data_IF_110131454663
#
_entry.id   IF_110131454663
#
_cell.length_a   1.000
_cell.length_b   1.000
_cell.length_c   1.000
_cell.angle_alpha   90.00
_cell.angle_beta   90.00
_cell.angle_gamma   90.00
#
_symmetry.space_group_name_H-M   'P 1'
#
loop_
_entity.id
_entity.type
_entity.pdbx_description
1 polymer ?
#
# COMPACT_ATOMS: atom_id res chain seq x y z
N UNK A 1 -3.75 -8.01 5.65
CA UNK A 1 -2.80 -6.92 5.25
C UNK A 1 -2.64 -7.36 3.52
N UNK A 2 -2.35 -6.73 2.95
CA UNK A 2 -1.97 -6.69 1.50
C UNK A 2 -0.65 -7.62 1.43
N UNK A 3 -0.07 -8.51 0.69
CA UNK A 3 0.86 -9.11 0.13
C UNK A 3 2.22 -8.69 -0.60
N UNK A 4 3.10 -8.73 -0.78
CA UNK A 4 3.83 -8.41 -1.93
C UNK A 4 3.56 -8.95 -3.32
N UNK A 5 3.06 -10.46 -3.09
CA UNK A 5 2.46 -10.58 -4.68
C UNK A 5 1.25 -9.78 -5.16
N UNK A 6 0.33 -9.86 -4.32
CA UNK A 6 -0.75 -8.52 -4.06
C UNK A 6 -0.59 -7.33 -4.81
N UNK A 7 0.42 -6.83 -4.01
CA UNK A 7 1.03 -5.61 -4.29
C UNK A 7 1.45 -5.36 -6.07
N UNK A 8 2.93 -6.39 -6.48
CA UNK A 8 3.45 -6.40 -7.82
C UNK A 8 2.26 -6.22 -8.94
N UNK A 9 1.13 -7.47 -8.28
CA UNK A 9 0.10 -7.40 -9.46
C UNK A 9 -0.60 -6.22 -9.67
N UNK A 10 -1.13 -5.48 -8.47
CA UNK A 10 -2.00 -4.13 -8.87
C UNK A 10 -0.75 -2.68 -9.91
N UNK A 11 0.67 -3.00 -9.30
CA UNK A 11 1.18 -2.27 -10.13
C UNK A 11 1.11 -2.33 -11.51
N UNK A 12 1.20 -3.96 -11.68
CA UNK A 12 1.03 -4.39 -12.91
C UNK A 12 0.10 -4.59 -14.25
N UNK A 13 -1.00 -4.30 -13.31
CA UNK A 13 -2.32 -3.67 -13.64
C UNK A 13 -2.81 -5.59 -13.85
N UNK A 14 -2.39 -6.45 -13.04
CA UNK A 14 -3.23 -7.55 -13.10
C UNK A 14 -3.84 -7.84 -12.21
N UNK A 15 -5.43 -8.56 -13.27
CA UNK A 15 -6.66 -8.60 -12.06
C UNK A 15 -7.14 -10.16 -12.18
N UNK A 16 -6.33 -10.84 -11.54
CA UNK A 16 -6.65 -12.08 -11.72
C UNK A 16 -6.84 -12.99 -10.46
N UNK A 17 -7.34 -11.76 -9.38
CA UNK A 17 -7.61 -12.08 -7.85
C UNK A 17 -9.09 -11.70 -7.63
N UNK A 18 -10.06 -11.85 -6.32
CA UNK A 18 -10.83 -11.23 -6.17
C UNK A 18 -10.01 -9.86 -5.85
N UNK A 19 -9.01 -10.11 -4.62
CA UNK A 19 -8.93 -8.37 -4.38
C UNK A 19 -8.04 -7.53 -5.63
N UNK A 20 -7.18 -7.77 -6.31
CA UNK A 20 -7.45 -6.73 -7.76
C UNK A 20 -8.29 -6.55 -8.49
N UNK A 21 -9.02 -7.38 -8.53
CA UNK A 21 -10.62 -7.13 -9.79
C UNK A 21 -11.61 -5.79 -8.67
N UNK A 22 -11.27 -6.34 -6.95
CA UNK A 22 -12.39 -5.08 -6.03
C UNK A 22 -11.37 -3.70 -6.65
N UNK A 23 -10.20 -4.19 -6.72
CA UNK A 23 -9.08 -2.55 -6.72
C UNK A 23 -9.64 -2.19 -8.36
N UNK A 24 -9.03 -2.57 -9.36
CA UNK A 24 -9.34 -2.55 -10.52
C UNK A 24 -11.21 -1.59 -10.45
N UNK A 25 -11.88 -1.90 -9.93
CA UNK A 25 -13.41 -1.84 -10.13
C UNK A 25 -13.82 -0.61 -9.30
N UNK A 26 -12.91 -0.61 -7.79
CA UNK A 26 -13.26 0.51 -7.50
C UNK A 26 -12.02 2.22 -7.83
N UNK A 27 -11.01 2.22 -8.58
CA UNK A 27 -10.21 2.86 -9.55
C UNK A 27 -11.31 3.28 -10.54
N UNK A 28 -12.13 1.96 -11.50
CA UNK A 28 -13.04 2.89 -12.11
C UNK A 28 -14.07 4.00 -12.01
N UNK A 29 -14.60 3.15 -10.80
CA UNK A 29 -15.49 4.14 -9.95
C UNK A 29 -14.72 5.53 -9.63
N UNK A 30 -13.05 5.89 -9.91
CA UNK A 30 -13.52 7.13 -9.44
C UNK A 30 -12.75 7.50 -7.33
N UNK A 31 -12.49 5.99 -7.33
CA UNK A 31 -12.73 5.84 -5.58
C UNK A 31 -11.48 5.48 -5.04
N UNK A 32 -11.65 5.92 -3.89
CA UNK A 32 -10.28 5.56 -3.19
C UNK A 32 -9.99 4.18 -2.90
N UNK A 33 -8.33 3.51 -2.99
CA UNK A 33 -8.24 2.36 -2.23
C UNK A 33 -7.09 2.76 -1.90
N UNK A 34 -7.19 1.98 -0.32
CA UNK A 34 -6.36 1.73 0.60
C UNK A 34 -5.99 0.69 1.24
N UNK A 35 -4.02 0.63 0.71
CA UNK A 35 -3.24 -0.48 0.94
C UNK A 35 -2.92 -0.35 2.55
N UNK A 36 -3.52 -1.46 3.05
CA UNK A 36 -2.43 -1.62 4.47
C UNK A 36 -1.87 -3.21 4.05
N UNK A 37 -0.07 -2.46 3.47
CA UNK A 37 0.83 -3.36 2.81
C UNK A 37 1.68 -4.21 4.10
N UNK A 38 1.94 -5.47 4.03
CA UNK A 38 2.89 -5.85 4.98
C UNK A 38 3.84 -7.06 3.81
N UNK A 39 5.01 -6.57 3.77
CA UNK A 39 6.17 -8.01 2.88
C UNK A 39 7.54 -7.45 3.26
N UNK A 40 7.92 -8.84 3.27
CA UNK A 40 9.45 -9.07 3.58
C UNK A 40 10.01 -8.04 2.30
N UNK A 41 10.12 -8.22 1.01
CA UNK A 41 10.86 -7.31 0.44
C UNK A 41 10.67 -5.92 -0.70
N UNK A 42 9.66 -5.54 0.77
CA UNK A 42 8.43 -3.62 0.85
C UNK A 42 10.14 -3.18 -0.37
N UNK A 43 11.84 -3.19 0.71
CA UNK A 43 12.29 -2.16 -0.11
C UNK A 43 13.27 -2.73 -0.72
N UNK A 44 12.81 -3.61 -1.25
CA UNK A 44 14.00 -4.33 -2.67
C UNK A 44 12.98 -4.33 -3.46
N UNK A 45 12.29 -6.24 -3.58
CA UNK A 45 11.69 -6.07 -5.47
C UNK A 45 10.52 -5.24 -5.35
N UNK A 46 9.69 -5.67 -4.08
CA UNK A 46 8.49 -4.67 -4.33
C UNK A 46 8.47 -3.03 -4.25
N UNK A 47 9.68 -2.45 -3.55
CA UNK A 47 10.22 -0.83 -3.46
C UNK A 47 9.39 -0.02 -5.13
N UNK A 48 9.42 -0.46 -5.96
CA UNK A 48 9.14 -0.09 -7.24
C UNK A 48 7.69 -0.11 -7.51
N UNK A 49 7.48 -0.94 -7.24
CA UNK A 49 5.79 -1.10 -7.00
C UNK A 49 5.22 0.29 -5.98
N UNK A 50 5.34 0.01 -4.48
CA UNK A 50 5.30 0.91 -3.43
C UNK A 50 5.05 2.59 -4.67
N UNK A 51 6.32 2.91 -5.32
CA UNK A 51 6.99 3.80 -5.70
C UNK A 51 5.66 4.31 -6.84
N UNK A 52 5.36 3.43 -7.78
CA UNK A 52 3.96 3.16 -9.18
C UNK A 52 2.59 3.26 -8.04
N UNK A 53 2.48 2.85 -7.19
CA UNK A 53 0.94 3.26 -7.06
C UNK A 53 0.77 4.43 -5.95
N UNK A 54 2.20 5.02 -5.30
CA UNK A 54 1.77 5.66 -4.52
C UNK A 54 1.81 7.41 -5.44
N UNK A 55 2.16 7.06 -6.55
CA UNK A 55 1.78 8.14 -7.65
C UNK A 55 0.86 8.27 -8.39
N UNK A 56 -0.47 7.08 -8.28
CA UNK A 56 -1.16 6.70 -8.23
C UNK A 56 -2.18 7.28 -8.16
N UNK A 57 -3.47 7.90 -8.70
CA UNK A 57 -4.70 8.66 -8.21
C UNK A 57 -5.40 8.05 -7.67
N UNK A 58 -5.88 7.90 -6.22
CA UNK A 58 -6.51 7.30 -5.52
C UNK A 58 -6.41 5.75 -4.61
N UNK A 59 -5.06 6.14 -4.94
CA UNK A 59 -4.43 4.80 -4.35
C UNK A 59 -3.47 5.78 -3.04
N UNK A 60 -3.77 4.79 -1.97
CA UNK A 60 -3.37 5.98 -0.84
C UNK A 60 -2.70 4.20 0.08
N UNK A 61 -1.92 4.62 0.72
CA UNK A 61 -0.93 3.79 1.96
C UNK A 61 -1.27 3.82 3.12
N UNK A 62 -1.66 2.95 3.95
CA UNK A 62 -1.42 2.66 5.53
C UNK A 62 0.26 3.23 5.59
N UNK A 63 0.77 3.98 7.22
CA UNK A 63 1.79 4.45 7.28
C UNK A 63 2.20 2.79 7.63
N UNK A 64 3.90 2.87 6.72
CA UNK A 64 4.60 1.70 7.00
C UNK A 64 5.64 2.21 8.00
N UNK A 65 6.32 1.25 8.49
CA UNK A 65 7.66 1.29 9.14
C UNK A 65 8.13 -0.24 9.03
N UNK A 66 9.68 -0.17 9.22
CA UNK A 66 10.66 -1.30 9.30
C UNK A 66 10.26 -2.11 10.78
N UNK A 67 10.03 -3.02 10.72
CA UNK A 67 9.77 -3.84 11.62
C UNK A 67 11.03 -4.83 12.24
N UNK A 68 11.87 -5.24 11.60
CA UNK A 68 13.37 -5.91 12.26
C UNK A 68 14.09 -4.90 11.31
N UNK A 69 14.92 -3.81 11.16
CA UNK A 69 15.94 -3.26 10.50
C UNK A 69 16.88 -4.36 10.38
N UNK A 70 17.33 -5.38 11.27
CA UNK A 70 18.62 -5.79 11.20
C UNK A 70 18.51 -7.43 10.41
N UNK A 71 17.31 -8.03 11.10
CA UNK A 71 17.11 -9.51 10.65
C UNK A 71 16.44 -9.44 9.30
N UNK A 72 15.30 -8.24 9.10
CA UNK A 72 14.69 -7.72 7.57
C UNK A 72 14.81 -6.77 7.11
N UNK A 73 15.86 -6.29 6.37
CA UNK A 73 16.11 -4.88 6.17
C UNK A 73 15.45 -4.61 5.26
N UNK A 74 14.72 -5.51 4.51
CA UNK A 74 13.79 -5.05 3.13
C UNK A 74 12.02 -5.05 3.86
N UNK A 75 11.95 -4.99 4.91
CA UNK A 75 10.64 -5.36 5.74
C UNK A 75 10.01 -4.14 5.54
N UNK A 76 8.48 -3.82 4.86
CA UNK A 76 7.97 -2.69 5.62
C UNK A 76 6.74 -3.55 6.45
N UNK A 77 5.99 -3.20 7.35
CA UNK A 77 5.12 -3.61 7.58
C UNK A 77 3.86 -2.26 8.18
N UNK A 78 2.88 -2.11 7.71
CA UNK A 78 1.57 -0.76 8.09
C UNK A 78 1.52 -0.87 9.99
N UNK A 79 1.67 0.33 10.26
CA UNK A 79 1.11 0.47 11.69
C UNK A 79 -1.07 0.71 11.46
N UNK A 80 -1.45 -0.63 11.81
CA UNK A 80 -2.83 -0.46 11.58
C UNK A 80 -3.63 0.36 12.81
N UNK A 81 -3.38 0.61 13.47
CA UNK A 81 -3.50 1.74 14.76
C UNK A 81 -3.66 3.52 13.25
N UNK A 82 -3.58 3.15 12.28
CA UNK A 82 -3.48 4.42 11.44
C UNK A 82 -4.34 4.11 10.10
N UNK A 83 -5.30 2.88 10.61
CA UNK A 83 -6.21 2.49 9.31
C UNK A 83 -7.07 3.50 9.08
N UNK A 84 -8.10 3.45 10.06
CA UNK A 84 -9.08 4.47 10.37
C UNK A 84 -8.59 5.61 9.67
N UNK A 85 -8.09 6.33 10.27
CA UNK A 85 -7.45 7.62 9.64
C UNK A 85 -6.66 7.90 8.20
N UNK A 86 -6.08 7.11 7.54
CA UNK A 86 -5.97 6.53 6.40
C UNK A 86 -7.03 6.65 5.39
N UNK A 87 -8.15 5.74 5.68
CA UNK A 87 -9.68 6.10 4.99
C UNK A 87 -10.09 7.40 5.34
N UNK A 88 -9.85 7.87 6.03
CA UNK A 88 -10.76 8.89 6.42
C UNK A 88 -10.36 10.46 5.29
N UNK A 89 -9.10 10.27 5.20
CA UNK A 89 -7.91 11.12 4.46
C UNK A 89 -8.03 11.02 3.07
N UNK A 90 -8.01 9.47 2.93
CA UNK A 90 -8.73 9.09 1.70
C UNK A 90 -9.42 9.44 0.74
N UNK A 91 -11.46 9.39 1.37
CA UNK A 91 -12.05 10.02 0.99
C UNK A 91 -12.06 11.32 0.92
N UNK A 92 -10.79 12.41 1.27
CA UNK A 92 -10.25 13.79 1.27
C UNK A 92 -9.46 13.90 -0.15
N UNK A 93 -8.99 12.82 -0.65
CA UNK A 93 -7.87 12.30 -1.47
C UNK A 93 -7.23 13.19 -1.10
N UNK A 94 -6.33 12.97 0.40
CA UNK A 94 -5.11 12.95 0.68
C UNK A 94 -4.38 11.77 1.06
N UNK A 95 -3.02 11.54 1.43
CA UNK A 95 -2.20 10.52 1.79
C UNK A 95 -1.31 11.51 2.88
N UNK A 96 -2.14 10.62 3.94
CA UNK A 96 -1.59 11.10 5.26
C UNK A 96 -0.08 10.43 5.77
N UNK A 97 0.53 11.46 5.99
CA UNK A 97 1.76 11.76 6.28
C UNK A 97 2.51 11.87 7.46
N UNK A 98 3.40 10.97 8.18
CA UNK A 98 4.59 10.83 7.16
C UNK A 98 4.18 9.20 6.81
N UNK A 99 4.35 8.79 5.36
CA UNK A 99 3.48 7.56 4.73
C UNK A 99 4.94 6.67 5.38
N UNK A 100 6.22 6.77 5.33
CA UNK A 100 7.56 5.93 5.58
C UNK A 100 7.55 6.88 7.58
N UNK A 101 7.46 5.49 8.27
CA UNK A 101 7.36 5.60 9.92
C UNK A 101 8.77 5.41 10.12
N UNK A 102 9.60 6.24 11.50
CA UNK A 102 10.68 5.54 11.84
C UNK A 102 9.78 4.63 13.49
N UNK A 103 10.42 3.33 12.66
CA UNK A 103 9.74 2.66 13.81
C UNK A 103 10.58 2.10 15.07
#
# INVERSE_FOLDING_TARGET
PCTGNTLSKMAAGITDTPVTMAAKAQLRSNRPVVIALATNDALSANLKNIGTLLSRKNIYFVPMFQDDPEKKPSSLVCDFSRLKETMVSAFAGRQIQPVFLQG
#
